data_IF_505593721741
#
_entry.id   IF_505593721741
#
_cell.length_a   1.000
_cell.length_b   1.000
_cell.length_c   1.000
_cell.angle_alpha   90.00
_cell.angle_beta   90.00
_cell.angle_gamma   90.00
#
_symmetry.space_group_name_H-M   'P 1'
#
loop_
_entity.id
_entity.type
_entity.pdbx_description
1 polymer ?
#
# COMPACT_ATOMS: atom_id res chain seq x y z
N UNK A 1 10.55 -16.59 17.39
CA UNK A 1 10.25 -16.17 15.97
C UNK A 1 9.65 -15.09 16.31
N UNK A 2 9.47 -13.84 15.75
CA UNK A 2 8.40 -12.30 15.34
C UNK A 2 7.70 -12.96 14.52
N UNK A 3 6.53 -13.56 14.80
CA UNK A 3 5.65 -13.55 13.81
C UNK A 3 4.83 -11.98 14.01
N UNK A 4 4.89 -11.60 12.25
CA UNK A 4 4.39 -10.46 11.80
C UNK A 4 2.58 -10.87 11.52
N UNK A 5 1.66 -10.02 12.58
CA UNK A 5 0.46 -10.46 11.71
C UNK A 5 0.03 -9.78 10.70
N UNK A 6 -0.05 -9.93 9.34
CA UNK A 6 -1.05 -9.08 8.36
C UNK A 6 -2.69 -9.46 8.23
N UNK A 7 -2.87 -9.95 8.98
CA UNK A 7 -4.56 -10.18 9.30
C UNK A 7 -5.21 -8.41 8.84
N UNK A 8 -4.76 -7.55 9.28
CA UNK A 8 -5.79 -6.28 8.80
C UNK A 8 -4.92 -5.92 7.65
N UNK A 9 -3.83 -5.69 7.04
CA UNK A 9 -3.87 -5.61 5.69
C UNK A 9 -4.28 -6.34 5.02
N UNK A 10 -4.42 -7.66 4.66
CA UNK A 10 -5.31 -8.75 4.00
C UNK A 10 -6.39 -8.04 3.93
N UNK A 11 -7.61 -7.85 4.87
CA UNK A 11 -8.72 -7.44 5.05
C UNK A 11 -8.91 -6.42 4.43
N UNK A 12 -7.84 -4.96 4.70
CA UNK A 12 -8.05 -3.70 3.83
C UNK A 12 -7.95 -4.13 2.38
N UNK A 13 -6.85 -5.27 2.12
CA UNK A 13 -6.38 -5.24 0.19
C UNK A 13 -8.01 -5.64 -0.44
N UNK A 14 -8.37 -7.09 0.72
CA UNK A 14 -9.39 -7.79 -0.18
C UNK A 14 -10.89 -6.28 0.13
N UNK A 15 -11.39 -5.46 0.85
CA UNK A 15 -12.23 -4.03 1.03
C UNK A 15 -11.65 -3.77 -0.23
N UNK A 16 -10.93 -3.00 -0.64
CA UNK A 16 -10.08 -2.34 -1.61
C UNK A 16 -10.70 -3.11 -2.76
N UNK A 17 -9.87 -4.55 -3.23
CA UNK A 17 -10.50 -5.09 -4.51
C UNK A 17 -11.72 -5.48 -4.97
N UNK A 18 -12.82 -5.18 -3.73
CA UNK A 18 -14.18 -5.53 -3.53
C UNK A 18 -14.69 -4.43 -4.06
N UNK A 19 -14.44 -3.67 -3.55
CA UNK A 19 -14.75 -1.79 -3.89
C UNK A 19 -14.34 -1.46 -5.09
N UNK A 20 -13.06 -1.77 -5.57
CA UNK A 20 -12.57 -1.43 -6.68
C UNK A 20 -13.46 -2.19 -7.80
N UNK A 21 -14.16 -3.44 -7.65
CA UNK A 21 -14.87 -4.16 -8.55
C UNK A 21 -16.10 -3.54 -8.60
N UNK A 22 -16.40 -3.20 -7.77
CA UNK A 22 -18.21 -2.71 -7.32
C UNK A 22 -18.12 -1.46 -7.93
N UNK A 23 -17.27 -0.43 -8.57
CA UNK A 23 -16.68 1.34 -9.17
C UNK A 23 -17.18 0.27 -10.55
N UNK A 24 -16.27 -0.14 -11.22
CA UNK A 24 -17.00 -1.01 -12.14
C UNK A 24 -18.41 -1.29 -12.70
N UNK A 25 -18.98 -1.43 -11.95
CA UNK A 25 -20.36 -1.81 -12.16
C UNK A 25 -21.29 -1.09 -11.75
N UNK A 26 -21.03 -0.07 -11.42
CA UNK A 26 -22.33 1.41 -11.58
C UNK A 26 -21.72 2.84 -12.34
N UNK A 27 -22.40 3.65 -12.60
CA UNK A 27 -22.21 4.82 -13.48
C UNK A 27 -21.85 6.22 -12.54
N UNK A 28 -20.88 6.90 -13.17
CA UNK A 28 -20.75 7.94 -12.42
C UNK A 28 -21.44 8.44 -12.22
N UNK A 29 -22.81 9.10 -12.29
CA UNK A 29 -24.08 9.71 -12.39
C UNK A 29 -24.64 9.10 -10.58
N UNK A 30 -24.21 7.81 -10.70
CA UNK A 30 -25.11 6.99 -9.92
C UNK A 30 -24.11 7.37 -7.76
N UNK A 31 -24.97 7.50 -6.96
CA UNK A 31 -24.52 7.76 -5.75
C UNK A 31 -23.25 6.63 -5.33
N UNK A 32 -23.90 5.53 -5.49
CA UNK A 32 -22.86 4.54 -4.99
C UNK A 32 -21.17 4.55 -5.66
N UNK A 33 -21.16 5.63 -7.14
CA UNK A 33 -19.76 5.51 -7.50
C UNK A 33 -18.90 6.42 -6.93
N UNK A 34 -19.46 7.59 -5.76
CA UNK A 34 -19.00 8.02 -5.35
C UNK A 34 -18.46 7.74 -4.18
N UNK A 35 -19.49 6.72 -3.71
CA UNK A 35 -19.45 5.82 -2.54
C UNK A 35 -18.07 4.83 -2.51
N UNK A 36 -18.30 3.80 -3.64
CA UNK A 36 -17.08 3.05 -4.17
C UNK A 36 -15.70 3.48 -4.43
N UNK A 37 -15.53 5.23 -5.19
CA UNK A 37 -14.48 5.85 -4.93
C UNK A 37 -14.01 6.66 -4.30
N UNK A 38 -14.52 6.48 -3.29
CA UNK A 38 -14.02 7.17 -1.82
C UNK A 38 -13.63 6.27 -0.91
N UNK A 39 -14.35 4.62 -0.79
CA UNK A 39 -13.90 3.58 -0.52
C UNK A 39 -12.38 2.77 -1.06
N UNK A 40 -12.21 2.80 -2.14
CA UNK A 40 -11.04 2.83 -3.11
C UNK A 40 -9.87 3.42 -2.51
N UNK A 41 -10.42 5.21 -2.65
CA UNK A 41 -9.17 5.83 -2.18
C UNK A 41 -8.75 5.40 -0.68
N UNK A 42 -9.67 5.70 -0.04
CA UNK A 42 -9.38 5.54 1.43
C UNK A 42 -8.71 4.35 1.95
N UNK A 43 -9.20 3.15 1.21
CA UNK A 43 -8.46 2.06 1.21
C UNK A 43 -7.07 2.23 0.84
N UNK A 44 -6.72 2.68 -0.28
CA UNK A 44 -5.37 2.73 -0.88
C UNK A 44 -4.35 3.49 -0.11
N UNK A 45 -4.79 4.67 0.97
CA UNK A 45 -4.27 5.09 1.71
C UNK A 45 -4.16 3.91 3.13
N UNK A 46 -5.00 3.92 3.22
CA UNK A 46 -4.33 2.64 4.51
C UNK A 46 -3.75 1.62 4.12
N UNK A 47 -3.31 1.09 3.10
CA UNK A 47 -2.62 -0.20 2.48
C UNK A 47 -1.29 0.64 2.80
N UNK A 48 -1.27 1.69 1.92
CA UNK A 48 0.16 2.48 1.72
C UNK A 48 0.70 2.45 3.93
N UNK A 49 0.19 2.91 4.18
CA UNK A 49 0.74 3.52 5.49
C UNK A 49 0.83 2.01 6.41
N UNK A 50 0.14 1.40 6.06
CA UNK A 50 0.62 -0.67 6.74
C UNK A 50 1.23 -1.22 6.02
N UNK A 51 1.77 -1.21 5.10
CA UNK A 51 2.74 -1.82 4.52
C UNK A 51 3.95 -1.16 4.62
N UNK A 52 4.03 -0.23 4.66
CA UNK A 52 5.17 1.04 5.29
C UNK A 52 5.45 0.25 6.85
N UNK A 53 4.64 0.72 7.75
CA UNK A 53 4.42 0.28 9.05
C UNK A 53 4.75 -1.64 9.01
N UNK A 54 4.52 -1.90 8.37
CA UNK A 54 4.92 -3.72 8.81
C UNK A 54 6.58 -3.94 7.75
N UNK A 55 6.61 -3.41 7.20
CA UNK A 55 8.15 -3.64 6.54
C UNK A 55 8.92 -3.07 7.76
N UNK A 56 8.93 -1.49 8.06
CA UNK A 56 9.68 -1.51 9.23
C UNK A 56 10.14 -2.54 10.11
N UNK A 57 8.98 -3.30 10.73
CA UNK A 57 9.23 -4.57 11.74
C UNK A 57 9.92 -4.96 11.28
N UNK A 58 9.43 -5.49 9.63
CA UNK A 58 10.35 -6.83 9.39
C UNK A 58 11.80 -6.05 8.77
N UNK A 59 12.35 -5.32 8.78
CA UNK A 59 13.48 -4.87 8.68
C UNK A 59 14.35 -4.15 10.27
N UNK A 60 13.54 -4.70 11.16
CA UNK A 60 14.66 -4.35 12.47
C UNK A 60 15.51 -5.66 12.48
N UNK A 61 15.85 -6.96 12.48
CA UNK A 61 17.18 -7.97 12.74
C UNK A 61 17.73 -7.16 11.43
N UNK A 62 17.64 -6.34 10.35
CA UNK A 62 18.52 -5.88 9.73
C UNK A 62 19.46 -4.88 10.06
N UNK A 63 19.09 -3.89 11.17
CA UNK A 63 19.75 -2.90 11.57
C UNK A 63 20.34 -2.96 13.35
N UNK A 64 21.11 -2.43 13.51
CA UNK A 64 22.05 -2.12 14.37
C UNK A 64 21.18 -1.96 15.63
N UNK A 65 19.82 -1.25 15.58
CA UNK A 65 18.97 -1.08 16.58
C UNK A 65 17.93 -0.46 15.91
N UNK A 66 16.58 -0.91 16.50
CA UNK A 66 14.97 -0.86 16.48
C UNK A 66 14.77 0.99 15.94
N UNK A 67 15.66 1.74 16.80
CA UNK A 67 15.56 3.01 16.71
C UNK A 67 16.19 3.63 15.24
N UNK A 68 17.15 3.02 14.82
CA UNK A 68 17.61 3.21 13.39
C UNK A 68 16.83 2.75 12.58
N UNK A 69 15.80 1.75 12.67
CA UNK A 69 14.73 1.64 12.00
C UNK A 69 13.11 2.60 11.71
N UNK A 70 13.30 3.33 12.91
CA UNK A 70 12.13 4.01 13.31
C UNK A 70 12.03 5.29 12.82
N UNK A 71 13.42 5.84 12.58
CA UNK A 71 13.97 6.89 11.78
C UNK A 71 13.89 6.95 9.86
N UNK A 72 13.47 5.61 9.47
CA UNK A 72 13.38 5.49 8.38
C UNK A 72 11.70 6.01 7.44
N UNK A 73 12.28 6.73 6.72
CA UNK A 73 11.13 7.67 5.85
C UNK A 73 10.49 6.15 4.84
N UNK A 74 9.45 6.79 4.70
CA UNK A 74 8.30 6.01 4.08
C UNK A 74 9.20 5.42 2.74
N UNK A 75 9.67 6.16 1.51
CA UNK A 75 10.82 5.86 0.71
C UNK A 75 11.83 5.17 1.03
N UNK A 76 12.74 5.03 2.47
CA UNK A 76 13.58 4.44 3.08
C UNK A 76 13.38 3.07 2.99
N UNK A 77 12.04 3.01 3.79
CA UNK A 77 11.69 1.77 3.75
C UNK A 77 11.48 0.67 3.37
N UNK A 78 10.95 1.08 1.88
CA UNK A 78 11.11 0.00 0.89
C UNK A 78 12.19 -0.11 0.06
N UNK A 79 13.30 0.76 -0.19
CA UNK A 79 14.22 0.48 -0.38
C UNK A 79 15.47 -0.09 0.51
N UNK A 80 15.53 0.14 1.56
CA UNK A 80 15.98 -1.28 2.73
C UNK A 80 15.16 -2.64 2.37
N UNK A 81 13.57 -2.40 2.15
CA UNK A 81 13.37 -3.66 1.70
C UNK A 81 13.79 -4.29 0.55
N UNK A 82 13.86 -3.82 -0.68
CA UNK A 82 14.52 -4.35 -1.71
C UNK A 82 16.56 -4.53 -1.77
N UNK A 83 16.95 -3.34 -1.08
CA UNK A 83 18.70 -4.05 -0.38
C UNK A 83 18.53 -5.32 0.15
N UNK A 84 17.55 -5.95 0.80
CA UNK A 84 18.11 -6.83 1.43
C UNK A 84 16.56 -7.57 0.76
N UNK A 85 16.54 -7.76 -0.23
CA UNK A 85 15.51 -8.66 -1.56
C UNK A 85 14.45 -9.31 -0.71
N UNK A 86 13.69 -8.47 0.18
CA UNK A 86 12.46 -8.65 1.08
C UNK A 86 11.07 -8.40 -0.37
N UNK A 87 11.84 -7.42 -0.92
CA UNK A 87 11.14 -7.11 -2.37
C UNK A 87 12.16 -6.86 -3.54
N UNK A 88 11.48 -7.03 -4.76
CA UNK A 88 12.65 -6.39 -5.99
C UNK A 88 12.61 -5.06 -6.22
N UNK A 89 13.48 -4.86 -6.94
CA UNK A 89 13.43 -3.08 -7.18
C UNK A 89 12.36 -2.66 -8.28
N UNK A 90 11.28 -3.16 -9.06
CA UNK A 90 10.26 -2.89 -10.06
C UNK A 90 9.22 -2.39 -8.75
N UNK A 91 9.17 -3.53 -8.01
CA UNK A 91 8.22 -3.62 -6.56
C UNK A 91 8.68 -2.06 -6.34
N UNK A 92 9.54 -1.79 -5.25
CA UNK A 92 10.47 -0.72 -4.85
C UNK A 92 9.72 0.55 -5.95
N UNK A 93 10.17 0.98 -7.18
CA UNK A 93 9.69 1.91 -7.65
C UNK A 93 8.43 2.00 -7.89
N UNK A 94 7.07 1.08 -8.20
CA UNK A 94 5.92 1.30 -8.11
C UNK A 94 5.63 1.89 -7.09
N UNK A 95 6.06 1.17 -5.61
CA UNK A 95 5.61 2.13 -4.13
C UNK A 95 6.00 3.26 -3.79
N UNK A 96 7.20 3.94 -4.71
CA UNK A 96 7.70 5.28 -4.59
C UNK A 96 6.73 6.01 -5.52
N UNK A 97 6.26 5.33 -6.96
CA UNK A 97 5.36 6.48 -7.56
C UNK A 97 3.57 6.47 -6.59
N UNK A 98 3.16 5.16 -5.52
CA UNK A 98 1.92 5.38 -5.11
C UNK A 98 2.25 6.06 -4.28
N UNK A 99 3.31 6.35 -3.35
CA UNK A 99 3.91 7.42 -2.29
C UNK A 99 3.79 8.86 -2.89
N UNK A 100 3.89 9.46 -3.73
CA UNK A 100 3.82 10.37 -4.81
C UNK A 100 2.75 10.69 -5.46
N UNK A 101 2.27 9.65 -5.56
CA UNK A 101 0.46 10.23 -6.02
C UNK A 101 -0.17 10.06 -4.74
N UNK A 102 0.15 9.82 -3.42
CA UNK A 102 -1.11 10.33 -2.33
C UNK A 102 -0.13 11.30 -2.00
N UNK A 103 0.33 11.67 -2.28
CA UNK A 103 1.48 13.29 -1.72
C UNK A 103 0.72 14.32 -2.58
N UNK A 104 0.25 14.23 -3.82
CA UNK A 104 0.05 15.44 -4.95
C UNK A 104 -1.21 15.39 -4.95
N UNK A 105 -2.15 14.10 -4.12
CA UNK A 105 -3.49 14.15 -4.19
C UNK A 105 -3.73 15.02 -2.58
N UNK A 106 -2.90 14.80 -1.76
CA UNK A 106 -3.29 15.47 -0.42
C UNK A 106 -3.45 17.11 -0.50
N UNK A 107 -3.67 17.42 -1.21
CA UNK A 107 -3.52 19.00 -1.44
C UNK A 107 -4.33 19.54 -2.80
N UNK A 108 -5.15 18.20 -3.45
CA UNK A 108 -6.01 18.45 -4.82
C UNK A 108 -7.17 18.05 -4.55
N UNK A 109 -8.26 18.80 -3.70
CA UNK A 109 -9.30 17.89 -2.82
C UNK A 109 -10.56 18.19 -3.91
N UNK A 110 -10.10 18.42 -5.29
CA UNK A 110 -11.26 17.93 -6.62
C UNK A 110 -11.04 16.91 -6.88
N UNK A 111 -12.04 16.37 -8.29
CA UNK A 111 -12.74 15.49 -8.90
C UNK A 111 -11.25 14.73 -9.63
N UNK A 112 -10.51 15.36 -10.17
CA UNK A 112 -9.23 14.72 -10.47
C UNK A 112 -8.42 13.91 -9.68
N UNK A 113 -8.56 14.01 -8.40
CA UNK A 113 -8.09 13.44 -7.56
C UNK A 113 -8.12 11.54 -7.76
N UNK A 114 -9.29 10.91 -7.90
CA UNK A 114 -9.20 9.79 -7.63
C UNK A 114 -9.16 9.40 -9.40
N UNK A 115 -8.62 10.14 -10.19
CA UNK A 115 -8.91 9.34 -11.38
C UNK A 115 -7.29 8.58 -11.89
N UNK A 116 -6.60 9.58 -11.29
CA UNK A 116 -4.79 8.96 -11.22
C UNK A 116 -5.10 7.95 -10.23
N UNK A 117 -5.45 7.96 -8.87
CA UNK A 117 -5.39 6.94 -8.16
C UNK A 117 -6.20 5.70 -8.40
N UNK A 118 -7.09 5.85 -9.16
CA UNK A 118 -8.12 4.57 -10.17
C UNK A 118 -7.16 3.90 -10.92
N UNK A 119 -6.78 4.38 -11.69
CA UNK A 119 -5.78 3.99 -12.75
C UNK A 119 -4.59 3.06 -12.34
N UNK A 120 -4.29 3.63 -10.72
CA UNK A 120 -2.76 2.37 -10.39
C UNK A 120 -3.73 1.41 -9.82
N UNK A 121 -4.90 1.83 -8.99
CA UNK A 121 -5.42 0.47 -8.54
C UNK A 121 -5.46 -1.22 -8.61
N UNK A 122 -5.31 -1.55 -9.84
CA UNK A 122 -5.36 -3.01 -10.27
C UNK A 122 -3.71 -3.42 -10.17
N UNK A 123 -2.41 -2.84 -10.56
CA UNK A 123 -1.21 -3.05 -9.93
C UNK A 123 -0.83 -3.29 -8.38
N UNK A 124 -1.35 -2.19 -8.00
CA UNK A 124 -1.55 -1.55 -6.64
C UNK A 124 -1.75 -2.70 -5.73
N UNK A 125 -3.54 -3.62 -6.26
CA UNK A 125 -3.42 -4.23 -5.09
C UNK A 125 -2.75 -5.61 -5.31
N UNK A 126 -2.28 -5.92 -6.57
CA UNK A 126 -1.21 -6.88 -6.93
C UNK A 126 -0.29 -6.69 -6.31
N UNK A 127 0.87 -5.45 -5.64
CA UNK A 127 1.83 -5.05 -5.28
C UNK A 127 1.70 -5.43 -3.42
N UNK A 128 0.52 -4.86 -3.29
CA UNK A 128 0.02 -4.97 -1.95
C UNK A 128 -0.28 -7.13 -1.25
N UNK A 129 -0.30 -7.57 -2.13
CA UNK A 129 -0.63 -9.14 -2.15
C UNK A 129 0.93 -9.75 -2.07
N UNK A 130 1.40 -8.96 -2.81
CA UNK A 130 2.93 -9.36 -3.12
C UNK A 130 3.85 -8.89 -1.53
N UNK A 131 3.74 -7.52 -1.15
CA UNK A 131 4.26 -7.76 0.02
C UNK A 131 3.19 -8.38 1.52
N UNK A 132 2.08 -8.85 1.27
CA UNK A 132 2.16 -9.68 2.55
C UNK A 132 2.39 -10.85 2.37
N UNK A 133 2.70 -11.46 0.99
CA UNK A 133 3.34 -12.61 0.97
C UNK A 133 5.03 -12.60 1.24
N UNK A 134 5.11 -11.72 0.85
CA UNK A 134 7.15 -11.19 1.12
C UNK A 134 7.18 -10.93 3.16
N UNK A 135 6.42 -10.52 3.41
CA UNK A 135 6.12 -10.70 4.83
C UNK A 135 6.18 -11.64 5.57
N UNK A 136 4.65 -12.15 4.88
CA UNK A 136 4.78 -14.04 5.74
C UNK A 136 5.78 -14.61 5.44
N UNK A 137 6.58 -14.60 4.25
CA UNK A 137 7.64 -15.69 4.33
C UNK A 137 9.05 -14.98 5.39
N UNK A 138 8.66 -14.25 5.76
CA UNK A 138 9.82 -13.43 7.08
C UNK A 138 9.32 -14.63 8.51
N UNK A 139 7.94 -14.88 8.48
CA UNK A 139 7.72 -15.56 9.99
C UNK A 139 8.41 -17.28 9.69
N UNK A 140 8.63 -17.49 8.63
CA UNK A 140 9.35 -19.27 8.81
C UNK A 140 10.92 -19.33 8.69
#
# INVERSE_FOLDING_TARGET
>A
MTDFETTYLERCVSTLEKAYSLLGTVRPEDIEYDMYRSACVKEFEIILEQCGKLLKKVLKPYFASSKAVDMLIFKDVFRHAALHSIINTESCERWMQYRDNRNSTAHDYGVGFAQDTLILLPQFIVDAKYIILAINNQNQ
#
